data_IF_782274437823
#
_entry.id   IF_782274437823
#
_cell.length_a   1.000
_cell.length_b   1.000
_cell.length_c   1.000
_cell.angle_alpha   90.00
_cell.angle_beta   90.00
_cell.angle_gamma   90.00
#
_symmetry.space_group_name_H-M   'P 1'
#
loop_
_entity.id
_entity.type
_entity.pdbx_description
1 polymer ?
#
# COMPACT_ATOMS: atom_id res chain seq x y z
N UNK A 1 -3.67 -9.71 -24.44
CA UNK A 1 -4.48 -10.46 -25.67
C UNK A 1 -6.01 -10.35 -25.13
N UNK A 2 -6.65 -9.79 -26.24
CA UNK A 2 -7.80 -8.80 -26.17
C UNK A 2 -8.81 -10.41 -25.87
N UNK A 3 -9.89 -9.84 -24.42
CA UNK A 3 -10.46 -10.47 -23.38
C UNK A 3 -12.47 -10.40 -24.17
N UNK A 4 -13.10 -11.52 -23.47
CA UNK A 4 -14.71 -11.34 -23.75
C UNK A 4 -14.94 -11.35 -22.11
N UNK A 5 -15.64 -10.54 -21.52
CA UNK A 5 -16.57 -10.83 -20.77
C UNK A 5 -17.96 -11.04 -21.13
N UNK A 6 -18.34 -12.21 -20.48
CA UNK A 6 -19.42 -12.55 -20.10
C UNK A 6 -20.09 -12.60 -19.16
N UNK A 7 -21.28 -12.06 -19.22
CA UNK A 7 -22.24 -11.56 -17.85
C UNK A 7 -23.02 -12.54 -17.81
N UNK A 8 -23.49 -13.47 -17.05
CA UNK A 8 -24.62 -14.10 -16.77
C UNK A 8 -25.51 -14.34 -15.41
N UNK A 9 -26.71 -14.58 -15.34
CA UNK A 9 -27.92 -14.69 -14.27
C UNK A 9 -27.90 -15.98 -13.73
N UNK A 10 -27.95 -16.37 -12.78
CA UNK A 10 -28.65 -17.76 -12.63
C UNK A 10 -28.74 -17.96 -11.02
N UNK A 11 -29.44 -18.74 -11.01
CA UNK A 11 -29.99 -18.99 -9.40
C UNK A 11 -29.09 -19.35 -8.70
N UNK A 12 -28.76 -18.70 -7.25
CA UNK A 12 -27.82 -18.67 -6.54
C UNK A 12 -27.27 -20.22 -5.95
N UNK A 13 -28.36 -20.97 -5.94
CA UNK A 13 -27.67 -22.49 -5.84
C UNK A 13 -26.80 -23.26 -7.02
N UNK A 14 -27.05 -22.54 -8.38
CA UNK A 14 -26.32 -23.22 -9.19
C UNK A 14 -24.92 -22.47 -9.44
N UNK A 15 -24.39 -21.02 -8.90
CA UNK A 15 -23.54 -20.05 -9.29
C UNK A 15 -22.25 -20.82 -9.28
N UNK A 16 -22.27 -21.59 -8.12
CA UNK A 16 -20.65 -22.40 -8.05
C UNK A 16 -20.57 -23.38 -8.96
N UNK A 17 -21.68 -24.11 -9.44
CA UNK A 17 -21.29 -25.16 -10.34
C UNK A 17 -21.24 -24.29 -11.82
N UNK A 18 -22.04 -23.42 -11.90
CA UNK A 18 -21.75 -23.40 -13.43
C UNK A 18 -20.27 -22.33 -13.68
N UNK A 19 -19.97 -21.80 -12.36
CA UNK A 19 -18.48 -21.13 -12.40
C UNK A 19 -17.36 -22.54 -12.26
N UNK A 20 -17.52 -22.94 -11.91
CA UNK A 20 -16.47 -24.33 -12.12
C UNK A 20 -17.09 -24.86 -13.24
N UNK A 21 -17.80 -25.31 -13.97
CA UNK A 21 -18.05 -25.45 -15.22
C UNK A 21 -17.76 -24.67 -16.10
N UNK A 22 -17.71 -23.13 -16.11
CA UNK A 22 -17.42 -22.31 -16.92
C UNK A 22 -15.83 -22.10 -16.83
N UNK A 23 -15.23 -23.02 -15.83
CA UNK A 23 -13.17 -22.90 -15.93
C UNK A 23 -13.13 -23.67 -16.70
N UNK A 24 -13.60 -25.39 -16.27
CA UNK A 24 -13.41 -26.43 -17.28
C UNK A 24 -13.65 -25.94 -18.78
N UNK A 25 -14.83 -25.47 -19.24
CA UNK A 25 -15.03 -25.17 -20.65
C UNK A 25 -13.90 -24.32 -21.01
N UNK A 26 -13.32 -23.30 -20.48
CA UNK A 26 -11.73 -22.89 -20.83
C UNK A 26 -11.93 -21.03 -20.88
N UNK A 27 -12.91 -20.67 -19.61
CA UNK A 27 -12.85 -19.87 -19.19
C UNK A 27 -11.48 -19.11 -18.33
N UNK A 28 -11.33 -18.51 -18.24
CA UNK A 28 -9.64 -17.98 -17.63
C UNK A 28 -10.17 -17.42 -16.42
N UNK A 29 -11.00 -16.82 -15.87
CA UNK A 29 -11.48 -16.22 -14.66
C UNK A 29 -13.06 -16.41 -14.54
N UNK A 30 -13.33 -16.86 -13.78
CA UNK A 30 -14.63 -16.44 -13.20
C UNK A 30 -15.19 -16.10 -12.05
N UNK A 31 -15.90 -15.03 -11.49
CA UNK A 31 -16.06 -14.39 -10.31
C UNK A 31 -18.17 -14.58 -10.40
N UNK A 32 -18.35 -14.93 -8.57
CA UNK A 32 -19.43 -14.65 -8.53
C UNK A 32 -19.92 -13.20 -7.64
N UNK A 33 -20.80 -12.53 -8.29
CA UNK A 33 -21.17 -11.48 -7.71
C UNK A 33 -22.48 -11.20 -7.62
N UNK A 34 -22.98 -10.53 -6.06
CA UNK A 34 -24.45 -10.61 -5.06
C UNK A 34 -24.89 -11.85 -4.39
N UNK A 35 -23.92 -13.17 -4.58
CA UNK A 35 -23.82 -14.34 -4.38
C UNK A 35 -25.42 -14.33 -3.48
N UNK A 36 -25.97 -13.74 -2.15
CA UNK A 36 -26.60 -13.54 -1.56
C UNK A 36 -28.48 -13.40 -2.34
N UNK A 37 -28.23 -12.75 -3.13
CA UNK A 37 -29.40 -12.83 -3.76
C UNK A 37 -30.23 -14.03 -4.57
N UNK A 38 -31.52 -14.21 -4.56
CA UNK A 38 -32.14 -15.00 -5.27
C UNK A 38 -31.42 -15.49 -6.51
N UNK A 39 -30.70 -14.50 -7.62
CA UNK A 39 -29.95 -14.92 -8.62
C UNK A 39 -28.45 -13.91 -8.74
N UNK A 40 -27.58 -14.75 -8.33
CA UNK A 40 -26.18 -14.14 -8.65
C UNK A 40 -25.80 -14.36 -10.41
N UNK A 41 -25.27 -13.30 -10.27
CA UNK A 41 -24.57 -12.66 -11.17
C UNK A 41 -23.14 -13.86 -11.62
N UNK A 42 -22.89 -14.25 -12.74
CA UNK A 42 -21.62 -14.57 -13.06
C UNK A 42 -20.88 -14.29 -13.77
N UNK A 43 -19.60 -13.68 -13.79
CA UNK A 43 -19.09 -12.82 -14.63
C UNK A 43 -17.76 -13.72 -15.44
N UNK A 44 -17.78 -14.36 -16.44
CA UNK A 44 -16.60 -14.99 -16.44
C UNK A 44 -15.68 -14.39 -18.09
N UNK A 45 -14.54 -14.66 -18.17
CA UNK A 45 -13.68 -13.83 -18.99
C UNK A 45 -13.33 -14.95 -19.78
N UNK A 46 -13.25 -15.06 -21.13
CA UNK A 46 -12.74 -15.58 -22.27
C UNK A 46 -11.83 -15.10 -23.23
N UNK A 47 -10.87 -15.97 -23.78
CA UNK A 47 -10.35 -16.09 -24.79
C UNK A 47 -11.09 -15.52 -25.95
N UNK A 48 -10.82 -14.76 -26.83
CA UNK A 48 -11.78 -14.49 -27.47
C UNK A 48 -12.04 -15.01 -29.33
N UNK A 49 -10.86 -16.18 -28.88
CA UNK A 49 -10.95 -17.18 -30.09
C UNK A 49 -11.83 -18.41 -29.84
N UNK A 50 -12.36 -18.39 -28.19
CA UNK A 50 -13.19 -19.84 -27.61
C UNK A 50 -14.95 -18.88 -28.40
N UNK A 51 -15.66 -19.67 -28.87
CA UNK A 51 -16.85 -19.24 -29.19
C UNK A 51 -18.10 -19.53 -27.81
N UNK A 52 -18.40 -18.21 -27.49
CA UNK A 52 -19.30 -18.02 -26.03
C UNK A 52 -20.57 -18.87 -25.94
N UNK A 53 -20.98 -19.50 -27.07
CA UNK A 53 -22.45 -20.27 -27.18
C UNK A 53 -21.93 -22.19 -26.56
N UNK A 54 -20.55 -22.41 -27.33
CA UNK A 54 -20.42 -23.44 -27.03
C UNK A 54 -19.71 -23.58 -25.77
N UNK A 55 -19.17 -22.75 -25.39
CA UNK A 55 -18.87 -22.80 -23.58
C UNK A 55 -19.95 -22.66 -22.79
N UNK A 56 -20.79 -21.93 -23.02
CA UNK A 56 -21.83 -22.16 -22.23
C UNK A 56 -22.77 -23.30 -22.13
N UNK A 57 -22.94 -23.62 -23.19
CA UNK A 57 -23.80 -24.97 -23.34
C UNK A 57 -22.95 -26.10 -22.87
N UNK A 58 -21.40 -26.13 -22.93
CA UNK A 58 -20.75 -26.83 -21.90
C UNK A 58 -20.81 -26.80 -20.44
N UNK A 59 -20.67 -25.81 -20.36
CA UNK A 59 -21.10 -25.23 -18.79
C UNK A 59 -22.42 -25.72 -18.00
N UNK A 60 -23.33 -25.03 -18.65
CA UNK A 60 -24.93 -25.58 -18.28
C UNK A 60 -25.03 -26.88 -18.47
N UNK A 61 -24.45 -27.67 -19.21
CA UNK A 61 -24.83 -29.21 -19.40
C UNK A 61 -24.34 -29.80 -18.15
N UNK A 62 -22.75 -29.28 -17.72
CA UNK A 62 -21.96 -29.99 -16.74
C UNK A 62 -22.56 -29.66 -15.47
N UNK A 63 -22.90 -28.36 -15.25
CA UNK A 63 -23.74 -27.75 -14.26
C UNK A 63 -25.31 -28.06 -14.00
N UNK A 64 -25.64 -29.26 -14.85
CA UNK A 64 -27.10 -29.61 -14.98
C UNK A 64 -27.81 -28.88 -15.21
N UNK A 65 -27.67 -28.02 -15.88
CA UNK A 65 -29.14 -26.59 -16.34
C UNK A 65 -29.82 -27.20 -17.54
N UNK A 66 -31.00 -26.84 -17.69
CA UNK A 66 -32.20 -27.45 -18.90
C UNK A 66 -31.58 -26.81 -20.04
N UNK A 67 -30.94 -25.52 -19.84
CA UNK A 67 -30.88 -24.61 -20.83
C UNK A 67 -29.83 -24.02 -20.78
N UNK A 68 -29.02 -23.85 -21.46
CA UNK A 68 -27.83 -22.32 -21.31
C UNK A 68 -28.30 -21.19 -20.42
N UNK A 69 -27.91 -20.39 -20.30
CA UNK A 69 -28.28 -18.92 -19.46
C UNK A 69 -28.34 -17.65 -20.60
N UNK A 70 -28.87 -17.33 -20.77
CA UNK A 70 -28.83 -16.07 -21.32
C UNK A 70 -27.64 -15.03 -20.66
N UNK A 71 -27.12 -14.56 -21.41
CA UNK A 71 -25.93 -13.84 -21.44
C UNK A 71 -25.59 -12.35 -22.06
N UNK A 72 -24.89 -11.53 -21.34
CA UNK A 72 -24.33 -10.08 -21.98
C UNK A 72 -23.13 -10.56 -22.88
N UNK A 73 -22.53 -10.20 -23.91
CA UNK A 73 -20.95 -10.44 -24.19
C UNK A 73 -20.87 -8.76 -24.33
N UNK A 74 -19.56 -7.90 -23.61
CA UNK A 74 -18.69 -7.03 -23.91
C UNK A 74 -16.95 -7.65 -24.06
N UNK A 75 -16.65 -7.30 -25.34
CA UNK A 75 -15.38 -7.10 -25.70
C UNK A 75 -14.25 -6.50 -24.80
N UNK A 76 -13.73 -6.89 -23.70
CA UNK A 76 -12.32 -6.06 -22.74
C UNK A 76 -11.31 -5.62 -24.26
N UNK A 77 -11.10 -4.71 -24.68
CA UNK A 77 -10.23 -4.39 -25.65
C UNK A 77 -8.92 -5.01 -25.05
N UNK A 78 -7.98 -4.97 -25.58
CA UNK A 78 -6.54 -4.89 -25.03
C UNK A 78 -6.07 -3.24 -24.55
N UNK A 79 -6.55 -3.01 -23.36
CA UNK A 79 -6.35 -1.61 -22.88
C UNK A 79 -5.23 -2.15 -22.34
N UNK A 80 -4.40 -0.97 -22.67
CA UNK A 80 -3.08 -1.22 -21.61
C UNK A 80 -3.17 -0.60 -20.06
N UNK A 81 -3.56 -1.82 -19.44
CA UNK A 81 -3.98 -1.44 -17.76
C UNK A 81 -2.99 -0.86 -17.43
N UNK A 82 -1.74 -1.13 -17.44
CA UNK A 82 -0.48 -0.40 -17.19
C UNK A 82 -1.06 1.50 -17.53
N UNK A 83 -0.99 1.72 -18.90
CA UNK A 83 -1.37 2.94 -18.58
C UNK A 83 -2.82 3.38 -18.03
N UNK A 84 -3.59 2.51 -18.02
CA UNK A 84 -4.57 3.41 -17.30
C UNK A 84 -4.45 3.22 -15.76
N UNK A 85 -3.64 2.47 -15.31
CA UNK A 85 -2.95 1.88 -14.05
C UNK A 85 -2.48 3.60 -13.40
N UNK A 86 -1.13 3.70 -14.21
CA UNK A 86 -0.38 4.90 -14.32
C UNK A 86 -1.20 6.15 -14.36
N UNK A 87 -2.22 6.21 -15.39
CA UNK A 87 -3.02 7.34 -15.15
C UNK A 87 -4.14 8.11 -14.01
N UNK A 88 -4.17 6.88 -12.94
CA UNK A 88 -4.65 7.31 -11.64
C UNK A 88 -4.11 7.07 -10.43
N UNK A 89 -2.38 7.30 -10.96
CA UNK A 89 -1.29 7.98 -9.73
C UNK A 89 -0.92 9.47 -10.02
N UNK A 90 -1.72 9.66 -9.30
CA UNK A 90 -1.14 11.88 -9.66
C UNK A 90 -0.35 11.79 -8.56
N UNK A 91 0.95 12.92 -8.49
CA UNK A 91 1.52 12.92 -7.54
C UNK A 91 1.58 13.75 -6.51
N UNK A 92 2.14 13.51 -5.63
CA UNK A 92 1.78 14.41 -4.14
C UNK A 92 2.75 15.28 -3.53
N UNK A 93 2.22 16.53 -3.41
CA UNK A 93 3.50 17.37 -2.85
C UNK A 93 3.35 17.62 -1.28
N UNK A 94 4.54 17.68 -0.94
CA UNK A 94 4.33 17.40 0.40
C UNK A 94 5.38 18.72 1.14
N UNK A 95 4.22 19.75 1.32
CA UNK A 95 5.13 21.02 1.53
C UNK A 95 5.39 21.97 0.74
N UNK A 96 6.49 22.25 0.65
CA UNK A 96 7.34 22.89 0.00
C UNK A 96 8.62 22.49 -0.38
N UNK A 97 9.11 21.68 -0.18
CA UNK A 97 10.49 20.86 0.08
C UNK A 97 10.42 19.89 -0.62
N UNK A 98 9.56 18.77 -0.84
CA UNK A 98 9.53 17.79 -1.37
C UNK A 98 8.00 16.97 -2.23
N UNK A 99 8.25 16.23 -3.09
CA UNK A 99 7.50 15.71 -4.31
C UNK A 99 7.80 14.34 -4.49
N UNK A 100 6.43 13.86 -4.28
CA UNK A 100 6.68 12.11 -4.61
C UNK A 100 5.84 11.71 -5.65
N UNK A 101 5.98 11.56 -6.49
CA UNK A 101 5.52 10.72 -7.93
C UNK A 101 6.12 9.60 -9.03
N UNK A 102 5.49 9.16 -9.57
CA UNK A 102 6.02 7.86 -10.60
C UNK A 102 6.89 8.58 -11.76
N UNK A 103 7.37 7.64 -12.34
CA UNK A 103 8.55 8.29 -12.91
C UNK A 103 7.92 8.50 -14.47
N UNK A 104 6.86 8.70 -15.16
CA UNK A 104 6.19 9.14 -15.58
C UNK A 104 5.72 10.76 -15.47
N UNK A 105 5.65 10.96 -14.56
CA UNK A 105 5.47 12.14 -14.19
C UNK A 105 6.61 13.36 -14.10
N UNK A 106 6.98 14.91 -14.48
CA UNK A 106 7.88 15.55 -14.17
C UNK A 106 7.85 16.28 -13.24
N UNK A 107 8.54 16.33 -12.26
CA UNK A 107 8.99 17.30 -10.86
C UNK A 107 8.99 18.48 -11.20
N UNK A 108 8.39 19.15 -10.26
CA UNK A 108 8.73 21.32 -10.42
C UNK A 108 10.26 21.32 -9.65
N UNK A 109 10.48 22.43 -10.20
CA UNK A 109 12.04 22.36 -9.81
C UNK A 109 12.32 22.36 -8.35
N UNK A 110 13.16 22.75 -7.74
CA UNK A 110 13.60 23.24 -6.28
C UNK A 110 13.47 22.84 -5.43
N UNK A 111 12.48 21.38 -5.39
CA UNK A 111 12.23 20.39 -4.24
C UNK A 111 13.00 18.91 -4.71
N UNK A 112 13.24 18.13 -3.54
CA UNK A 112 13.28 17.22 -3.38
C UNK A 112 12.52 16.25 -3.86
N UNK A 113 13.13 15.12 -4.94
CA UNK A 113 11.83 14.59 -5.45
C UNK A 113 12.25 13.04 -4.79
N UNK A 114 11.11 12.36 -4.76
CA UNK A 114 10.89 10.95 -4.65
C UNK A 114 10.14 10.32 -5.68
N UNK A 115 11.06 9.45 -6.28
CA UNK A 115 10.16 8.45 -7.26
C UNK A 115 9.96 6.97 -6.74
N UNK A 116 8.26 6.69 -7.23
CA UNK A 116 7.82 5.95 -6.56
C UNK A 116 7.00 5.41 -7.88
N UNK A 117 6.87 4.05 -7.99
CA UNK A 117 6.03 3.51 -9.26
C UNK A 117 5.05 2.41 -8.24
N UNK A 118 3.84 2.14 -8.56
CA UNK A 118 3.08 1.75 -8.04
C UNK A 118 3.22 0.05 -8.48
N UNK A 119 3.36 -0.18 -7.22
CA UNK A 119 4.21 -1.85 -7.11
C UNK A 119 3.48 -2.67 -6.51
N UNK A 120 3.71 -3.80 -5.97
CA UNK A 120 3.14 -4.72 -4.79
C UNK A 120 3.04 -4.57 -3.34
N UNK A 121 4.04 -3.68 -3.07
CA UNK A 121 4.46 -2.65 -1.71
C UNK A 121 3.52 -1.93 -1.32
N UNK A 122 2.89 -1.76 -0.12
CA UNK A 122 2.13 -0.66 0.45
C UNK A 122 3.09 0.51 0.73
N UNK A 123 2.77 1.80 -0.03
CA UNK A 123 2.88 3.54 0.49
C UNK A 123 2.85 3.93 -0.81
N UNK A 124 2.25 4.08 -1.14
CA UNK A 124 2.33 5.03 -2.48
C UNK A 124 2.78 6.62 -2.48
N UNK A 125 2.86 6.80 -1.47
CA UNK A 125 2.55 8.39 -0.37
C UNK A 125 1.09 8.72 -0.79
N UNK A 126 -0.04 8.58 -1.34
CA UNK A 126 -1.18 8.97 -1.14
C UNK A 126 -1.90 9.36 -0.12
N UNK A 127 -1.95 7.98 0.88
CA UNK A 127 -2.70 7.31 2.36
C UNK A 127 -2.21 8.51 3.23
N UNK A 128 -3.66 9.17 3.95
CA UNK A 128 -3.56 10.35 4.54
C UNK A 128 -2.47 9.84 5.64
N UNK A 129 -2.05 8.79 6.34
CA UNK A 129 -0.91 8.04 7.43
C UNK A 129 0.42 8.65 6.58
N UNK A 130 0.39 7.76 5.79
CA UNK A 130 1.85 8.65 5.00
C UNK A 130 2.45 9.90 4.49
N UNK A 131 1.20 10.68 4.13
CA UNK A 131 1.09 11.99 3.98
C UNK A 131 1.61 12.51 5.63
N UNK A 132 1.02 12.10 6.33
CA UNK A 132 0.82 13.03 7.76
C UNK A 132 2.62 12.97 8.73
N UNK A 133 3.61 11.93 8.36
CA UNK A 133 4.80 11.19 8.13
C UNK A 133 5.52 12.38 7.64
N UNK A 134 5.37 12.22 6.01
CA UNK A 134 6.16 13.22 5.30
C UNK A 134 6.07 14.49 5.11
N UNK A 135 4.74 15.11 5.84
CA UNK A 135 5.41 16.16 6.16
C UNK A 135 5.56 17.02 7.48
N UNK A 136 5.71 15.55 8.37
CA UNK A 136 6.90 15.98 9.57
C UNK A 136 7.96 15.53 9.51
N UNK A 137 8.56 14.70 8.40
CA UNK A 137 9.84 14.55 8.08
C UNK A 137 10.45 15.72 7.23
N UNK A 138 9.46 16.52 6.57
CA UNK A 138 9.97 18.02 5.66
C UNK A 138 9.73 18.96 6.91
N UNK A 139 9.57 19.54 7.74
CA UNK A 139 9.15 20.22 8.88
C UNK A 139 10.65 19.70 9.90
N UNK A 140 10.66 18.84 10.11
CA UNK A 140 11.98 18.27 11.17
C UNK A 140 13.43 17.98 10.44
N UNK A 141 13.39 17.69 9.32
CA UNK A 141 14.69 17.53 8.95
C UNK A 141 15.59 19.19 8.07
N UNK A 142 16.36 18.93 8.85
CA UNK A 142 17.20 20.67 8.60
C UNK A 142 18.88 20.20 7.89
N UNK A 143 18.78 18.80 7.57
CA UNK A 143 20.18 18.49 7.65
C UNK A 143 21.24 17.71 8.51
N UNK A 144 21.97 16.41 8.43
CA UNK A 144 22.42 15.86 9.41
C UNK A 144 21.91 14.80 10.25
N UNK A 145 20.71 15.14 10.29
CA UNK A 145 19.97 13.86 11.13
C UNK A 145 20.44 12.67 10.47
N UNK A 146 20.03 12.01 12.35
CA UNK A 146 19.91 10.06 11.65
C UNK A 146 18.58 9.94 11.67
N UNK A 147 18.18 9.12 10.86
CA UNK A 147 16.98 8.86 11.10
C UNK A 147 16.39 7.22 10.77
N UNK A 148 15.48 7.12 11.56
CA UNK A 148 14.72 5.31 11.45
C UNK A 148 13.25 5.26 11.55
N UNK A 149 13.47 4.64 10.20
CA UNK A 149 12.06 4.67 9.36
C UNK A 149 11.65 2.73 9.48
N UNK A 150 10.71 2.49 11.06
CA UNK A 150 10.55 1.40 11.32
C UNK A 150 9.05 0.87 11.40
N UNK A 151 9.31 -0.17 10.31
CA UNK A 151 7.98 -0.65 9.08
C UNK A 151 8.33 -0.03 7.98
N UNK A 152 9.42 -0.18 7.44
CA UNK A 152 9.81 1.13 5.74
C UNK A 152 8.69 0.96 5.10
N UNK A 153 8.44 -0.62 4.97
CA UNK A 153 7.17 -1.14 3.59
C UNK A 153 7.92 -0.61 2.38
N UNK A 154 7.77 0.24 1.38
CA UNK A 154 8.15 0.31 0.21
C UNK A 154 9.28 1.63 0.18
N UNK A 155 9.95 1.90 1.81
CA UNK A 155 10.49 2.57 2.30
C UNK A 155 10.54 4.41 1.80
N UNK A 156 9.78 4.19 1.33
CA UNK A 156 8.71 5.58 0.91
C UNK A 156 9.66 7.07 2.12
N UNK A 157 9.29 6.90 3.06
CA UNK A 157 9.65 7.64 4.57
C UNK A 157 10.93 7.59 4.58
N UNK A 158 12.02 6.70 4.56
CA UNK A 158 13.57 6.28 5.30
C UNK A 158 14.08 7.29 3.40
N UNK A 159 13.37 6.98 2.16
CA UNK A 159 13.36 7.69 0.84
C UNK A 159 13.60 9.19 0.74
N UNK A 160 12.37 9.55 1.26
CA UNK A 160 12.32 11.02 1.70
C UNK A 160 13.01 11.64 2.74
N UNK A 161 13.31 10.73 3.72
CA UNK A 161 14.24 11.74 4.88
C UNK A 161 15.96 11.90 4.11
N UNK A 162 16.12 10.38 3.51
CA UNK A 162 17.37 11.02 2.76
C UNK A 162 17.62 12.07 1.96
N UNK A 163 16.47 12.33 1.27
CA UNK A 163 16.25 13.40 -0.05
C UNK A 163 16.28 14.80 0.51
N UNK A 164 15.39 15.11 1.78
CA UNK A 164 15.39 15.80 2.61
C UNK A 164 17.04 16.00 3.54
N UNK A 165 17.64 15.21 3.23
CA UNK A 165 19.24 16.16 3.42
C UNK A 165 19.70 15.23 5.33
N UNK A 166 18.69 14.13 5.54
CA UNK A 166 18.97 13.20 6.54
C UNK A 166 20.66 12.48 6.38
N UNK A 167 21.61 12.66 7.44
CA UNK A 167 22.67 12.49 6.62
C UNK A 167 22.83 10.95 7.22
N UNK A 168 22.13 9.88 8.00
CA UNK A 168 22.13 8.41 7.69
C UNK A 168 20.49 8.37 8.03
N UNK A 169 20.24 7.50 6.94
CA UNK A 169 19.03 6.86 7.67
C UNK A 169 19.10 5.22 7.36
N UNK A 170 18.53 4.73 8.41
CA UNK A 170 17.83 3.24 8.29
C UNK A 170 16.46 2.68 8.34
N UNK A 171 16.30 1.87 7.10
CA UNK A 171 14.99 1.08 7.22
C UNK A 171 15.01 -0.09 8.16
N UNK A 172 13.54 -0.33 8.82
CA UNK A 172 13.19 -1.63 9.38
C UNK A 172 12.19 -2.24 8.96
N UNK A 173 11.90 -3.43 8.36
CA UNK A 173 10.97 -4.38 8.33
C UNK A 173 10.42 -5.93 8.32
N UNK A 174 9.45 -6.52 8.77
CA UNK A 174 9.33 -7.97 9.16
C UNK A 174 9.55 -8.62 7.78
N UNK A 175 8.88 -8.02 6.91
CA UNK A 175 8.44 -8.60 5.60
C UNK A 175 9.73 -8.24 4.43
N UNK A 176 10.09 -9.44 4.50
CA UNK A 176 11.23 -10.00 3.14
C UNK A 176 11.08 -8.89 2.03
N UNK A 177 9.81 -9.33 1.54
CA UNK A 177 9.67 -8.63 0.79
C UNK A 177 9.19 -7.35 0.37
N UNK A 178 8.77 -6.17 1.55
CA UNK A 178 8.91 -5.02 1.94
C UNK A 178 10.51 -4.32 1.89
N UNK A 179 11.66 -5.75 2.30
CA UNK A 179 13.19 -4.93 2.39
C UNK A 179 13.28 -5.05 1.13
N UNK A 180 13.15 -6.05 0.15
CA UNK A 180 13.31 -6.24 -1.10
C UNK A 180 13.44 -4.81 -1.81
N UNK A 181 12.00 -4.58 -2.15
CA UNK A 181 10.74 -3.48 -2.33
C UNK A 181 11.48 -1.57 -1.81
N UNK A 182 12.15 -1.59 -0.54
CA UNK A 182 12.43 -0.51 -0.39
C UNK A 182 14.24 -0.35 -0.88
N UNK A 183 14.68 -1.81 -1.18
CA UNK A 183 16.19 -1.47 -1.77
C UNK A 183 16.00 -1.23 -3.05
N UNK A 184 15.23 -1.66 -3.74
CA UNK A 184 15.15 -1.73 -5.20
C UNK A 184 14.75 0.09 -5.56
N UNK A 185 13.89 0.82 -4.74
CA UNK A 185 12.69 1.49 -4.82
C UNK A 185 13.92 2.79 -4.68
N UNK A 186 15.01 2.48 -3.37
CA UNK A 186 16.32 3.46 -2.46
C UNK A 186 17.22 3.65 -4.16
N UNK A 187 17.63 2.57 -4.47
CA UNK A 187 18.52 2.29 -5.70
C UNK A 187 17.91 3.40 -6.84
N UNK A 188 16.58 3.27 -6.64
CA UNK A 188 15.88 4.13 -8.58
C UNK A 188 15.98 5.67 -7.93
N UNK A 189 16.33 5.65 -6.82
CA UNK A 189 16.14 6.72 -6.17
C UNK A 189 17.61 7.80 -6.32
N UNK A 190 18.39 6.83 -6.05
CA UNK A 190 20.43 7.15 -5.88
C UNK A 190 20.06 7.32 -4.86
N UNK A 191 19.39 6.90 -3.45
CA UNK A 191 19.48 6.90 -2.31
C UNK A 191 20.19 5.52 -1.65
N UNK A 192 21.33 5.30 -0.75
CA UNK A 192 21.83 4.83 -0.73
C UNK A 192 20.96 4.09 1.21
N UNK A 193 20.02 2.85 0.82
CA UNK A 193 19.46 2.40 2.16
C UNK A 193 19.87 1.14 1.90
N UNK A 194 19.97 0.60 3.35
CA UNK A 194 19.60 -0.61 3.02
C UNK A 194 18.85 -1.42 4.50
N UNK A 195 17.68 -1.26 3.73
CA UNK A 195 17.17 -2.04 4.57
C UNK A 195 17.02 -3.39 5.37
N UNK A 196 16.83 -3.83 6.50
CA UNK A 196 16.85 -4.68 7.44
C UNK A 196 15.95 -5.25 8.09
N UNK A 197 15.82 -6.35 8.36
CA UNK A 197 14.80 -6.92 9.47
C UNK A 197 15.36 -6.68 11.07
N UNK A 198 14.40 -6.61 11.89
CA UNK A 198 14.15 -5.95 13.14
C UNK A 198 15.48 -6.64 13.98
N UNK A 199 15.90 -7.57 13.88
CA UNK A 199 16.97 -8.44 14.73
C UNK A 199 18.56 -8.37 13.90
N UNK A 200 18.51 -7.37 13.61
CA UNK A 200 19.95 -7.15 12.07
C UNK A 200 19.97 -5.76 12.34
N UNK A 201 18.83 -4.65 12.45
CA UNK A 201 19.41 -3.34 13.36
C UNK A 201 20.29 -3.79 14.06
N UNK A 202 21.54 -2.76 13.73
CA UNK A 202 22.89 -2.42 14.63
C UNK A 202 22.61 -1.49 15.51
N UNK A 203 23.36 -1.61 16.92
CA UNK A 203 22.81 -0.59 18.27
C UNK A 203 22.84 0.54 17.87
N UNK A 204 22.43 1.72 18.68
CA UNK A 204 22.39 2.93 18.29
C UNK A 204 21.05 3.84 18.42
N UNK A 205 20.89 4.89 18.56
CA UNK A 205 19.84 5.88 18.13
C UNK A 205 20.05 6.76 17.46
N UNK A 206 18.89 7.15 17.27
CA UNK A 206 18.79 7.70 16.11
C UNK A 206 17.76 9.10 16.70
N UNK A 207 18.46 10.55 15.82
CA UNK A 207 17.73 11.82 15.36
C UNK A 207 15.92 12.01 15.86
N UNK A 208 15.93 11.06 14.74
CA UNK A 208 14.34 11.37 14.43
C UNK A 208 13.62 9.66 14.32
N UNK A 209 12.95 9.24 14.59
CA UNK A 209 12.67 7.92 14.67
C UNK A 209 11.16 7.92 13.76
N UNK A 210 10.80 7.33 13.40
CA UNK A 210 9.33 7.25 12.39
C UNK A 210 8.64 5.76 12.39
N UNK A 211 7.25 5.86 12.49
CA UNK A 211 6.70 4.58 12.43
C UNK A 211 5.38 4.62 11.73
N UNK A 212 5.13 3.95 10.76
CA UNK A 212 3.80 3.79 9.86
C UNK A 212 3.07 2.77 10.12
N UNK A 213 2.78 1.93 11.12
CA UNK A 213 2.60 1.20 11.24
C UNK A 213 0.75 0.45 12.02
N UNK A 214 -0.09 -0.24 12.01
CA UNK A 214 -0.93 -0.41 13.17
C UNK A 214 -0.66 -0.01 14.26
N UNK A 215 -1.80 0.47 15.51
CA UNK A 215 -1.86 1.03 16.60
C UNK A 215 -1.31 -0.22 17.68
N UNK A 216 -1.89 -1.71 17.34
CA UNK A 216 -1.31 -2.77 18.38
C UNK A 216 0.35 -2.66 18.24
N UNK A 217 0.54 -2.94 17.08
CA UNK A 217 2.30 -3.72 17.26
C UNK A 217 2.75 -1.74 17.57
N UNK A 218 2.04 -0.67 16.98
CA UNK A 218 2.93 0.39 18.11
C UNK A 218 3.10 0.36 19.62
N UNK A 219 2.08 0.33 20.39
CA UNK A 219 1.73 -0.22 21.79
C UNK A 219 2.70 -1.40 21.62
N UNK A 220 3.17 -2.41 21.33
CA UNK A 220 4.14 -3.10 21.57
C UNK A 220 5.41 -3.02 21.60
N UNK A 221 5.75 -2.00 20.77
CA UNK A 221 7.15 -1.49 20.14
C UNK A 221 7.29 -0.66 20.96
N UNK A 222 6.59 -0.07 21.38
CA UNK A 222 7.07 1.10 22.41
C UNK A 222 8.59 1.23 22.85
N UNK A 223 8.58 0.18 23.88
CA UNK A 223 10.01 0.29 24.55
C UNK A 223 11.19 -0.04 23.75
N UNK A 224 10.63 -0.38 22.47
CA UNK A 224 12.14 -0.18 21.51
C UNK A 224 12.44 1.11 20.46
N UNK A 225 11.33 1.47 20.03
CA UNK A 225 10.93 2.79 19.39
C UNK A 225 11.42 3.85 20.43
N UNK A 226 11.14 3.66 21.96
CA UNK A 226 11.30 5.11 22.88
C UNK A 226 12.81 4.72 22.72
N UNK A 227 13.26 3.84 22.85
CA UNK A 227 14.80 3.33 23.13
C UNK A 227 15.60 3.65 21.92
N UNK A 228 15.21 3.68 20.91
CA UNK A 228 16.18 3.78 19.17
C UNK A 228 15.82 5.18 19.00
N UNK A 229 15.08 6.13 19.71
CA UNK A 229 14.82 7.43 19.55
C UNK A 229 16.34 8.27 20.49
N UNK A 230 16.71 9.08 20.59
CA UNK A 230 17.88 9.70 21.06
C UNK A 230 17.28 10.30 22.27
N UNK A 231 18.12 10.69 22.74
CA UNK A 231 18.00 11.50 24.30
C UNK A 231 17.60 13.19 23.22
N UNK A 232 16.13 13.60 23.32
CA UNK A 232 16.27 15.23 22.67
C UNK A 232 15.81 14.69 21.30
N UNK A 233 15.50 13.50 20.79
CA UNK A 233 14.91 12.86 19.53
C UNK A 233 14.26 13.19 19.46
N UNK A 234 13.37 12.76 18.69
CA UNK A 234 12.04 12.76 17.76
C UNK A 234 10.97 11.70 17.75
N UNK A 235 9.85 11.37 18.33
CA UNK A 235 9.28 9.92 17.58
C UNK A 235 8.21 11.03 16.62
N UNK A 236 7.96 9.91 15.54
CA UNK A 236 6.47 9.93 15.47
C UNK A 236 5.87 8.50 14.74
N UNK A 237 4.66 9.03 15.38
CA UNK A 237 3.58 7.63 14.84
C UNK A 237 2.58 7.92 13.76
N UNK A 238 2.36 6.97 13.20
CA UNK A 238 1.29 6.82 12.68
C UNK A 238 0.29 5.72 12.01
N UNK A 239 -0.73 5.26 11.14
CA UNK A 239 -1.65 4.41 10.94
C UNK A 239 -2.27 4.35 12.61
N UNK A 240 -3.12 5.24 12.91
CA UNK A 240 -3.53 5.68 14.17
C UNK A 240 -4.61 6.14 14.07
N UNK A 241 -5.97 5.42 13.83
CA UNK A 241 -6.93 6.36 14.29
C UNK A 241 -7.29 7.42 15.09
N UNK A 242 -7.96 8.30 15.14
CA UNK A 242 -8.19 9.38 16.34
C UNK A 242 -8.32 8.84 17.40
N UNK A 243 -9.35 8.04 17.58
CA UNK A 243 -9.87 7.27 18.57
C UNK A 243 -9.02 5.97 19.45
N UNK A 244 -7.83 6.17 18.98
CA UNK A 244 -6.55 5.24 19.30
C UNK A 244 -6.01 6.02 20.21
N UNK A 245 -5.74 6.79 19.66
CA UNK A 245 -4.71 8.22 19.95
C UNK A 245 -4.11 8.02 21.43
N UNK A 246 -5.20 8.35 22.36
CA UNK A 246 -4.79 8.17 23.77
C UNK A 246 -4.06 6.65 24.28
N UNK A 247 -4.72 5.38 23.80
CA UNK A 247 -4.20 4.40 23.96
C UNK A 247 -2.99 4.09 24.00
N UNK A 248 -2.31 4.57 22.25
CA UNK A 248 -1.40 4.20 21.93
C UNK A 248 -0.11 5.51 22.62
N UNK A 249 -0.81 6.36 23.09
CA UNK A 249 0.16 7.86 23.82
C UNK A 249 0.13 7.52 24.75
N UNK A 250 -0.57 6.50 25.96
CA UNK A 250 -0.05 6.17 27.19
C UNK A 250 0.85 5.16 27.24
N UNK A 251 1.10 3.99 26.00
CA UNK A 251 2.21 3.41 26.16
C UNK A 251 3.57 3.79 25.61
N UNK A 252 3.98 4.98 25.68
CA UNK A 252 5.10 5.66 25.21
C UNK A 252 5.36 6.78 26.63
N UNK A 253 3.92 6.56 27.39
CA UNK A 253 4.22 7.85 28.79
C UNK A 253 5.83 7.73 29.50
N UNK A 254 6.17 6.75 29.72
CA UNK A 254 7.23 6.25 30.34
C UNK A 254 9.06 7.41 29.74
N UNK A 255 8.86 7.40 28.47
CA UNK A 255 9.83 8.05 27.66
C UNK A 255 9.54 9.09 27.40
N UNK A 256 8.53 9.47 26.44
CA UNK A 256 8.09 10.51 25.72
C UNK A 256 6.78 11.09 26.09
N UNK A 257 6.74 12.36 25.93
CA UNK A 257 5.15 13.04 26.05
C UNK A 257 4.59 13.36 25.12
N UNK A 258 3.99 12.12 24.57
CA UNK A 258 3.18 11.99 22.82
C UNK A 258 1.91 12.71 23.18
N UNK A 259 2.41 13.59 21.92
CA UNK A 259 1.32 14.47 21.83
C UNK A 259 0.14 14.31 20.28
N UNK A 260 -0.99 14.23 19.61
CA UNK A 260 -1.46 14.68 18.51
C UNK A 260 -1.06 15.73 17.68
N UNK A 261 0.25 15.85 16.93
CA UNK A 261 0.74 16.80 16.18
C UNK A 261 0.16 17.04 14.96
N UNK A 262 -0.68 16.39 14.43
CA UNK A 262 -1.15 16.82 12.96
C UNK A 262 -2.81 15.62 12.78
N UNK A 263 -3.63 16.01 12.13
CA UNK A 263 -4.69 15.14 11.76
C UNK A 263 -5.60 15.00 10.68
N UNK A 264 -5.46 14.10 9.83
CA UNK A 264 -6.09 14.34 8.44
C UNK A 264 -6.86 12.57 7.92
N UNK A 265 -8.06 12.69 7.63
CA UNK A 265 -8.88 11.83 7.43
C UNK A 265 -9.36 10.89 8.58
N UNK A 266 -9.35 11.40 9.38
CA UNK A 266 -9.66 10.21 10.78
C UNK A 266 -8.51 9.91 11.06
N UNK A 267 -6.93 10.02 10.86
CA UNK A 267 -5.50 9.85 11.14
C UNK A 267 -5.12 10.76 11.81
N UNK A 268 -4.20 10.15 13.09
CA UNK A 268 -3.46 11.08 13.43
C UNK A 268 -2.08 10.69 13.35
N UNK A 269 -1.17 11.57 13.22
CA UNK A 269 0.60 11.53 13.65
C UNK A 269 0.05 12.35 15.11
N UNK A 270 1.19 10.44 15.87
CA UNK A 270 1.34 11.47 17.35
C UNK A 270 2.83 11.57 17.43
N UNK A 271 3.33 12.57 17.99
CA UNK A 271 4.47 12.81 18.04
C UNK A 271 5.02 13.34 19.29
N UNK A 272 6.22 13.24 19.98
CA UNK A 272 7.02 13.51 20.96
C UNK A 272 8.32 13.56 21.02
N UNK A 273 8.82 14.00 21.76
CA UNK A 273 10.19 14.38 22.51
C UNK A 273 10.50 13.14 23.05
N UNK A 274 11.72 12.51 22.74
CA UNK A 274 12.41 11.72 24.29
C UNK A 274 13.17 12.81 25.46
N UNK A 275 13.24 12.47 26.49
CA UNK A 275 13.40 13.17 27.78
C UNK A 275 14.75 12.17 27.58
#
# INVERSE_FOLDING_TARGET
>A
MPWRALTLQVEAGAAEAVSEALLEAGAQSVSIEKPDLPRATVCALLDLQLDPDACLQAAASAAGLAAAPAYTAAEIPDEDWVRKTQAQFEPVEVGERLWIGPSWHRPPAGRAVVRLDPGLAFGTGTHPTTQLVLRFLEKEIRGGEGVLDYGCGSGILAIAAAKLGAARVDGVDVDAQALATARDNARGNGVELQPTPPESLGPGAYDIVVSNILAQPLILLAPVLALRTAPGGRLALAGILESQAVEVAAAYAPWLDMRIESLLDGWVLLAGRRR
#
